data_IF_679510460397
#
_entry.id   IF_679510460397
#
_cell.length_a   1.000
_cell.length_b   1.000
_cell.length_c   1.000
_cell.angle_alpha   90.00
_cell.angle_beta   90.00
_cell.angle_gamma   90.00
#
_symmetry.space_group_name_H-M   'P 1'
#
loop_
_entity.id
_entity.type
_entity.pdbx_description
1 polymer ?
#
# COMPACT_ATOMS: atom_id res chain seq x y z
N UNK A 1 24.23 9.92 -6.95
CA UNK A 1 22.45 9.98 -7.29
C UNK A 1 22.12 11.36 -6.92
N UNK A 2 21.48 11.48 -8.02
CA UNK A 2 20.80 12.97 -8.38
C UNK A 2 20.46 13.21 -7.07
N UNK A 3 20.11 14.46 -6.58
CA UNK A 3 19.42 15.15 -5.60
C UNK A 3 17.80 14.76 -5.39
N UNK A 4 17.08 14.68 -6.98
CA UNK A 4 15.77 14.19 -7.54
C UNK A 4 15.65 12.75 -6.50
N UNK A 5 16.63 12.12 -7.42
CA UNK A 5 16.44 10.70 -7.21
C UNK A 5 16.70 10.17 -5.74
N UNK A 6 17.61 10.56 -4.91
CA UNK A 6 17.57 10.80 -3.69
C UNK A 6 16.26 11.07 -3.02
N UNK A 7 15.49 12.59 -3.14
CA UNK A 7 14.60 12.96 -2.58
C UNK A 7 13.06 11.43 -2.82
N UNK A 8 13.16 11.20 -4.22
CA UNK A 8 12.23 10.25 -4.60
C UNK A 8 12.15 8.96 -3.16
N UNK A 9 13.18 8.54 -3.46
CA UNK A 9 13.82 7.45 -2.32
C UNK A 9 13.55 7.83 -1.00
N UNK A 10 14.02 8.88 -0.59
CA UNK A 10 13.56 8.90 0.78
C UNK A 10 12.22 8.99 1.12
N UNK A 11 11.74 9.62 0.15
CA UNK A 11 10.34 9.89 1.09
C UNK A 11 9.75 8.62 0.69
N UNK A 12 9.81 7.66 -0.55
CA UNK A 12 9.51 6.61 -0.70
C UNK A 12 9.60 5.48 0.62
N UNK A 13 10.77 5.21 1.19
CA UNK A 13 11.33 4.85 1.93
C UNK A 13 10.26 4.82 3.78
N UNK A 14 10.79 6.67 4.07
CA UNK A 14 10.28 7.09 4.77
C UNK A 14 8.76 6.78 4.74
N UNK A 15 7.94 6.71 4.04
CA UNK A 15 6.16 6.39 3.77
C UNK A 15 6.27 5.04 4.18
N UNK A 16 6.86 4.17 4.13
CA UNK A 16 6.97 2.90 3.78
C UNK A 16 7.38 1.90 5.50
N UNK A 17 8.20 3.02 5.69
CA UNK A 17 8.29 2.54 7.36
C UNK A 17 7.39 3.02 7.99
N UNK A 18 6.88 4.24 7.95
CA UNK A 18 5.39 4.62 8.81
C UNK A 18 4.66 3.94 8.41
N UNK A 19 4.21 2.92 7.60
CA UNK A 19 3.17 1.78 7.27
C UNK A 19 3.99 0.95 8.06
N UNK A 20 5.33 0.05 8.50
CA UNK A 20 5.90 -1.03 8.97
C UNK A 20 5.29 -0.30 10.36
N UNK A 21 5.58 0.78 10.69
CA UNK A 21 5.99 1.16 11.98
C UNK A 21 4.41 1.16 12.88
N UNK A 22 3.41 1.25 11.80
CA UNK A 22 1.95 1.72 12.33
C UNK A 22 1.73 2.66 12.75
N UNK A 23 2.48 3.92 11.85
CA UNK A 23 2.51 5.76 12.77
C UNK A 23 0.85 5.86 12.23
N UNK A 24 0.62 6.63 13.07
CA UNK A 24 -1.15 7.60 12.76
C UNK A 24 -1.38 7.43 11.54
N UNK A 25 -2.40 7.84 10.87
CA UNK A 25 -3.11 8.13 10.19
C UNK A 25 -2.28 9.51 9.72
N UNK A 26 -2.42 10.76 10.49
CA UNK A 26 -1.91 11.90 10.25
C UNK A 26 -0.51 11.63 9.60
N UNK A 27 0.32 11.34 10.27
CA UNK A 27 1.66 10.57 9.86
C UNK A 27 1.58 10.13 8.49
N UNK A 28 0.60 9.13 8.10
CA UNK A 28 0.82 8.50 6.68
C UNK A 28 0.20 9.88 5.54
N UNK A 29 -0.64 10.58 6.01
CA UNK A 29 -1.23 11.56 5.37
C UNK A 29 -0.15 12.45 5.20
N UNK A 30 0.71 12.99 6.09
CA UNK A 30 1.60 13.80 5.98
C UNK A 30 3.31 13.70 4.94
N UNK A 31 2.96 12.48 3.80
CA UNK A 31 3.75 11.92 2.94
C UNK A 31 3.34 12.67 1.66
N UNK A 32 1.80 12.66 1.45
CA UNK A 32 0.90 13.20 0.24
C UNK A 32 0.76 14.63 0.07
N UNK A 33 0.92 14.58 -1.35
CA UNK A 33 0.85 16.14 -1.81
C UNK A 33 -0.22 17.04 -1.42
N UNK A 34 -0.47 18.12 -1.23
CA UNK A 34 -1.45 18.95 -0.16
C UNK A 34 -1.79 20.34 -1.59
N UNK A 35 -1.29 20.19 -2.40
CA UNK A 35 -1.39 21.08 -3.65
C UNK A 35 -1.70 20.39 -5.15
N UNK A 36 -1.39 18.94 -4.91
CA UNK A 36 -2.15 18.35 -6.16
C UNK A 36 -2.94 17.20 -5.90
N UNK A 37 -3.48 16.50 -6.85
CA UNK A 37 -5.07 15.74 -6.39
C UNK A 37 -4.44 14.57 -6.12
N UNK A 38 -4.44 14.18 -5.07
CA UNK A 38 -4.31 13.01 -4.79
C UNK A 38 -4.71 11.86 -4.69
N UNK A 39 -4.32 10.29 -4.98
CA UNK A 39 -5.34 9.14 -5.29
C UNK A 39 -4.53 8.00 -4.82
N UNK A 40 -5.66 6.96 -4.32
CA UNK A 40 -4.97 5.78 -4.28
C UNK A 40 -6.04 4.53 -4.91
N UNK A 41 -5.28 3.25 -5.76
CA UNK A 41 -5.97 2.17 -5.87
C UNK A 41 -4.72 1.35 -5.44
N UNK A 42 -6.03 0.19 -5.16
CA UNK A 42 -5.50 -1.50 -5.04
C UNK A 42 -6.28 -1.98 -6.07
N UNK A 43 -5.45 -2.89 -7.12
CA UNK A 43 -5.62 -3.85 -7.88
C UNK A 43 -6.61 -4.90 -7.88
N UNK A 44 -7.15 -4.50 -8.33
CA UNK A 44 -7.94 -6.42 -8.12
C UNK A 44 -9.46 -6.11 -8.09
N UNK A 45 -10.47 -7.48 -8.50
CA UNK A 45 -11.47 -7.50 -8.81
C UNK A 45 -12.01 -6.85 -7.09
N UNK A 46 -13.09 -6.05 -7.38
CA UNK A 46 -13.80 -5.72 -6.30
C UNK A 46 -14.46 -6.47 -5.90
N UNK A 47 -14.65 -7.72 -6.34
CA UNK A 47 -15.97 -8.86 -5.71
C UNK A 47 -15.21 -9.51 -4.20
N UNK A 48 -13.54 -9.56 -4.51
CA UNK A 48 -12.75 -10.08 -4.00
C UNK A 48 -12.48 -9.67 -2.93
N UNK A 49 -12.27 -8.19 -2.40
CA UNK A 49 -12.32 -7.56 -1.41
C UNK A 49 -12.77 -6.35 -1.54
N UNK A 50 -13.22 -5.44 -0.38
CA UNK A 50 -13.89 -3.95 -0.47
C UNK A 50 -13.38 -2.87 -0.77
N UNK A 51 -11.93 -3.03 -0.37
CA UNK A 51 -10.54 -1.82 -1.03
C UNK A 51 -10.02 -2.31 -2.43
N UNK A 52 -10.66 -3.29 -3.46
CA UNK A 52 -9.88 -3.40 -4.70
C UNK A 52 -10.74 -2.90 -5.42
N UNK A 53 -10.32 -2.28 -6.76
CA UNK A 53 -10.58 -1.64 -7.82
C UNK A 53 -11.24 -0.57 -8.48
N UNK A 54 -11.08 0.38 -6.55
CA UNK A 54 -11.84 1.53 -6.92
C UNK A 54 -10.82 2.82 -6.54
N UNK A 55 -10.91 4.03 -7.08
CA UNK A 55 -10.38 4.99 -6.56
C UNK A 55 -10.38 5.69 -5.11
N UNK A 56 -9.97 5.85 -4.51
CA UNK A 56 -9.55 7.10 -3.34
C UNK A 56 -9.08 7.80 -3.75
N UNK A 57 -10.12 9.17 -3.82
CA UNK A 57 -9.67 10.22 -4.33
C UNK A 57 -9.46 11.68 -3.65
N UNK A 58 -8.27 11.85 -3.29
CA UNK A 58 -8.13 13.35 -2.27
C UNK A 58 -7.68 12.82 -1.03
N UNK A 59 -7.37 13.68 -0.10
CA UNK A 59 -6.79 13.10 1.12
C UNK A 59 -7.58 12.31 1.99
N UNK A 60 -9.08 12.83 2.13
CA UNK A 60 -9.62 12.22 2.74
C UNK A 60 -10.64 10.74 1.84
N UNK A 61 -9.91 11.01 0.82
CA UNK A 61 -9.97 9.12 0.09
C UNK A 61 -8.68 8.48 0.80
N UNK A 62 -7.61 9.34 0.51
CA UNK A 62 -6.53 8.53 1.49
C UNK A 62 -6.62 7.87 2.65
N UNK A 63 -7.08 8.92 3.52
CA UNK A 63 -7.74 8.65 4.95
C UNK A 63 -8.75 7.44 5.00
N UNK A 64 -9.08 7.28 4.56
CA UNK A 64 -10.44 6.20 3.94
C UNK A 64 -9.93 5.00 3.97
N UNK A 65 -9.26 4.62 2.87
CA UNK A 65 -8.25 3.93 2.62
C UNK A 65 -7.76 3.31 3.45
N UNK A 66 -6.59 3.84 4.22
CA UNK A 66 -6.06 3.64 5.49
C UNK A 66 -7.17 2.90 6.22
N UNK A 67 -8.06 4.09 7.11
CA UNK A 67 -8.59 3.40 7.90
C UNK A 67 -9.49 1.98 7.42
N UNK A 68 -9.80 1.79 6.29
CA UNK A 68 -10.81 0.83 5.53
C UNK A 68 -9.73 -0.61 6.10
N UNK A 69 -8.03 -0.32 5.59
CA UNK A 69 -7.42 -1.00 5.43
C UNK A 69 -6.73 -1.75 7.03
N UNK A 70 -7.02 -0.88 8.03
CA UNK A 70 -6.68 -0.79 9.18
C UNK A 70 -8.04 -1.79 10.04
N UNK A 71 -8.99 -1.46 9.22
CA UNK A 71 -10.11 -2.15 10.07
C UNK A 71 -10.48 -3.66 9.36
N UNK A 72 -10.17 -3.93 8.26
CA UNK A 72 -9.91 -5.36 8.25
C UNK A 72 -9.29 -6.32 8.41
N UNK A 73 -7.57 -5.33 8.03
CA UNK A 73 -6.47 -6.53 8.19
C UNK A 73 -5.63 -6.30 9.53
N UNK A 74 -4.74 -7.27 9.65
CA UNK A 74 -3.79 -6.62 10.62
C UNK A 74 -2.54 -7.40 10.07
N UNK A 75 -1.52 -6.91 10.09
CA UNK A 75 0.12 -7.26 9.22
C UNK A 75 1.06 -7.39 10.59
N UNK A 76 1.96 -8.37 10.22
CA UNK A 76 2.98 -8.48 10.69
C UNK A 76 4.03 -8.80 9.81
N UNK A 77 5.75 -8.19 10.70
CA UNK A 77 6.91 -8.81 9.43
C UNK A 77 6.76 -8.38 8.46
N UNK A 78 6.39 -6.63 7.94
CA UNK A 78 6.21 -6.18 6.95
C UNK A 78 7.41 -5.98 7.27
N UNK A 79 8.22 -5.82 5.68
CA UNK A 79 9.61 -5.74 4.91
C UNK A 79 9.28 -4.89 3.51
N UNK A 80 10.28 -4.22 3.85
CA UNK A 80 10.34 -3.86 1.93
C UNK A 80 11.48 -3.49 1.52
N UNK A 81 11.61 -4.09 -0.02
CA UNK A 81 12.92 -4.44 -0.74
C UNK A 81 12.85 -3.26 -2.06
N UNK A 82 13.82 -3.74 -2.75
CA UNK A 82 14.10 -3.68 -4.55
C UNK A 82 13.41 -2.35 -4.79
N UNK A 83 13.73 -1.25 -4.15
CA UNK A 83 12.93 0.49 -4.56
C UNK A 83 13.77 0.89 -6.24
N UNK A 84 13.30 1.04 -6.97
CA UNK A 84 13.46 1.43 -8.20
C UNK A 84 12.49 2.86 -8.51
N UNK A 85 13.87 3.40 -9.12
CA UNK A 85 13.31 5.05 -8.95
C UNK A 85 13.31 5.14 -10.39
N UNK A 86 12.46 5.80 -11.35
CA UNK A 86 11.81 6.39 -12.36
C UNK A 86 12.44 7.74 -12.05
N UNK A 87 13.30 8.46 -12.13
CA UNK A 87 13.57 10.18 -11.75
C UNK A 87 12.75 10.97 -12.85
N UNK A 88 12.69 10.39 -14.13
CA UNK A 88 12.26 11.39 -15.55
C UNK A 88 10.73 11.87 -14.87
N UNK A 89 9.91 10.45 -14.80
CA UNK A 89 8.36 10.22 -15.12
C UNK A 89 8.29 10.64 -12.96
N UNK A 90 9.13 10.80 -12.29
CA UNK A 90 8.98 11.19 -10.68
C UNK A 90 8.52 10.15 -10.31
N UNK A 91 8.56 8.90 -10.22
CA UNK A 91 8.14 7.53 -10.22
C UNK A 91 8.89 6.55 -8.92
N UNK A 92 8.45 5.85 -8.05
CA UNK A 92 9.31 4.66 -7.74
C UNK A 92 8.41 3.56 -7.28
N UNK A 93 8.85 2.17 -7.91
CA UNK A 93 7.90 1.25 -7.47
C UNK A 93 9.27 0.63 -5.92
N UNK A 94 8.34 -0.17 -5.40
CA UNK A 94 9.14 -0.76 -4.51
C UNK A 94 8.14 -2.07 -4.10
N UNK A 95 8.91 -3.33 -3.56
CA UNK A 95 8.48 -4.41 -3.32
C UNK A 95 8.12 -4.42 -2.03
N UNK A 96 6.79 -4.97 -1.82
CA UNK A 96 6.62 -5.14 -0.33
C UNK A 96 6.59 -6.71 -0.23
N UNK A 97 6.73 -7.60 1.05
CA UNK A 97 5.90 -8.48 1.85
C UNK A 97 5.88 -8.59 3.14
N UNK A 98 5.10 -9.28 3.75
CA UNK A 98 4.76 -9.70 5.40
C UNK A 98 3.86 -10.71 5.24
N UNK A 99 3.35 -10.97 6.28
CA UNK A 99 2.22 -11.77 7.18
C UNK A 99 0.84 -10.51 6.94
N UNK A 100 -0.26 -11.30 6.38
CA UNK A 100 -1.81 -10.37 6.56
C UNK A 100 -2.70 -11.27 7.14
N UNK A 101 -3.24 -10.39 7.97
CA UNK A 101 -4.95 -11.57 8.53
C UNK A 101 -5.75 -10.94 8.30
N UNK A 102 -6.92 -11.42 8.05
CA UNK A 102 -8.38 -11.14 7.62
C UNK A 102 -8.51 -11.01 9.43
N UNK A 103 -9.15 -9.62 9.53
CA UNK A 103 -9.25 -9.27 11.39
C UNK A 103 -10.74 -10.34 11.58
N UNK A 104 -11.65 -10.80 11.36
CA UNK A 104 -12.74 -11.32 11.11
C UNK A 104 -13.08 -12.79 11.24
N UNK A 105 -11.91 -13.35 10.31
CA UNK A 105 -12.14 -14.94 10.56
C UNK A 105 -10.48 -15.51 11.10
N UNK A 106 -9.87 -14.26 11.63
CA UNK A 106 -8.26 -14.84 12.01
C UNK A 106 -7.79 -15.63 10.70
N UNK A 107 -7.81 -15.76 9.42
CA UNK A 107 -7.29 -16.09 8.25
C UNK A 107 -6.11 -15.56 8.04
N UNK A 108 -4.83 -16.28 8.25
CA UNK A 108 -3.65 -15.03 7.51
C UNK A 108 -2.84 -16.19 6.45
N UNK A 109 -2.48 -15.35 5.72
CA UNK A 109 -1.42 -15.45 4.52
C UNK A 109 0.07 -15.06 4.53
N UNK A 110 0.86 -15.28 3.84
CA UNK A 110 2.04 -14.18 3.61
C UNK A 110 1.82 -14.00 2.26
N UNK A 111 2.40 -12.85 1.43
CA UNK A 111 2.20 -12.08 0.35
C UNK A 111 3.03 -11.61 0.34
N UNK A 112 3.70 -10.99 -1.14
CA UNK A 112 4.77 -10.13 -1.78
C UNK A 112 3.51 -9.69 -2.70
N UNK A 113 4.08 -8.08 -2.10
CA UNK A 113 2.98 -7.30 -2.84
C UNK A 113 3.95 -6.01 -3.56
N UNK A 114 3.34 -5.13 -4.43
CA UNK A 114 4.32 -3.90 -5.15
C UNK A 114 3.81 -2.29 -4.67
N UNK A 115 4.35 -1.50 -4.26
CA UNK A 115 3.92 -0.37 -4.64
C UNK A 115 4.29 0.41 -5.88
N UNK A 116 3.76 1.25 -6.73
CA UNK A 116 4.05 2.71 -7.24
C UNK A 116 3.62 3.24 -7.04
N UNK A 117 4.50 3.91 -6.56
CA UNK A 117 4.49 5.60 -6.32
C UNK A 117 4.89 6.79 -7.47
N UNK A 118 4.08 7.86 -7.29
CA UNK A 118 3.94 8.75 -8.09
C UNK A 118 3.88 10.21 -7.38
N UNK A 119 5.20 11.29 -7.72
CA UNK A 119 5.40 11.83 -7.17
C UNK A 119 5.31 13.60 -7.51
N UNK A 120 4.87 14.32 -6.92
CA UNK A 120 4.76 15.77 -7.50
C UNK A 120 6.40 16.45 -7.52
N UNK A 121 6.52 17.68 -7.94
CA UNK A 121 8.17 18.41 -7.58
C UNK A 121 8.59 18.40 -6.56
N UNK A 122 7.16 18.70 -5.70
CA UNK A 122 8.34 18.73 -4.24
C UNK A 122 8.07 17.71 -3.84
N UNK A 123 8.32 16.51 -4.42
CA UNK A 123 8.70 15.05 -3.70
C UNK A 123 7.36 14.42 -2.80
N UNK A 124 6.23 15.11 -2.74
CA UNK A 124 4.84 14.63 -2.47
C UNK A 124 4.29 13.69 -2.93
N UNK A 125 3.55 12.31 -2.49
CA UNK A 125 2.94 11.55 -2.81
C UNK A 125 1.63 11.50 -3.70
N UNK A 126 1.58 11.79 -5.06
CA UNK A 126 0.70 12.02 -5.47
C UNK A 126 -0.97 10.80 -6.43
N UNK A 127 0.15 10.18 -6.13
CA UNK A 127 -0.55 8.63 -6.59
C UNK A 127 0.04 7.66 -5.72
N UNK A 128 -0.82 6.61 -5.43
CA UNK A 128 -0.57 5.44 -4.59
C UNK A 128 -1.19 3.88 -4.92
N UNK A 129 -0.62 3.40 -5.47
CA UNK A 129 -1.11 2.14 -6.38
C UNK A 129 -0.51 0.79 -6.14
N UNK A 130 -1.26 -0.10 -5.71
CA UNK A 130 -0.71 -1.62 -4.94
C UNK A 130 -1.36 -2.55 -5.50
N UNK A 131 -0.02 -3.62 -5.93
CA UNK A 131 -0.57 -4.94 -6.60
C UNK A 131 -0.42 -6.19 -5.24
N UNK A 132 -1.15 -6.46 -4.89
CA UNK A 132 -1.48 -7.74 -4.01
C UNK A 132 -2.03 -8.85 -4.03
N UNK A 133 -1.69 -9.57 -3.17
CA UNK A 133 -2.30 -11.13 -3.47
C UNK A 133 -4.25 -11.42 -3.03
N UNK A 134 -4.91 -10.57 -4.07
CA UNK A 134 -6.32 -10.88 -3.76
C UNK A 134 -6.88 -12.29 -3.79
N UNK A 135 -6.23 -12.89 -4.39
CA UNK A 135 -6.62 -14.19 -4.05
C UNK A 135 -6.69 -14.90 -2.37
N UNK A 136 -5.66 -14.44 -1.84
CA UNK A 136 -5.64 -14.94 -0.67
C UNK A 136 -5.85 -14.25 -0.27
N UNK A 137 -6.03 -13.04 -0.43
CA UNK A 137 -7.45 -11.77 0.45
C UNK A 137 -8.79 -12.16 0.70
N UNK A 138 -9.19 -12.79 -0.89
CA UNK A 138 -10.55 -12.95 -0.25
C UNK A 138 -10.97 -14.34 -0.16
N UNK A 139 -9.72 -15.49 0.05
CA UNK A 139 -9.99 -16.62 0.96
C UNK A 139 -9.90 -16.76 2.15
N UNK A 140 -9.20 -15.32 2.47
CA UNK A 140 -8.99 -14.84 4.27
C UNK A 140 -10.26 -14.41 4.63
N UNK A 141 -10.82 -13.86 4.13
CA UNK A 141 -12.10 -12.59 4.06
C UNK A 141 -13.26 -13.94 4.23
N UNK A 142 -13.38 -14.38 3.67
CA UNK A 142 -14.49 -15.84 3.59
C UNK A 142 -14.27 -16.90 4.92
N UNK A 143 -12.73 -17.03 5.35
CA UNK A 143 -12.46 -18.19 6.16
C UNK A 143 -12.61 -19.58 5.58
N UNK A 144 -11.74 -19.42 4.84
CA UNK A 144 -11.57 -20.45 3.64
C UNK A 144 -10.27 -20.41 3.49
N UNK A 145 -8.97 -20.48 3.97
CA UNK A 145 -7.70 -19.67 3.41
C UNK A 145 -7.19 -21.42 4.08
N UNK A 146 -7.40 -21.67 5.33
CA UNK A 146 -6.50 -22.69 5.64
C UNK A 146 -7.04 -24.44 5.22
N UNK A 147 -8.13 -24.16 4.06
CA UNK A 147 -8.37 -25.10 3.04
C UNK A 147 -7.88 -25.75 2.00
N UNK A 148 -6.86 -24.47 1.63
CA UNK A 148 -6.35 -24.40 0.66
C UNK A 148 -4.52 -24.37 1.16
N UNK A 149 -4.12 -25.51 1.29
CA UNK A 149 -2.55 -25.68 1.26
C UNK A 149 -1.86 -26.01 0.17
N UNK A 150 -1.56 -25.18 -0.57
CA UNK A 150 -1.22 -25.23 -1.76
C UNK A 150 0.20 -26.30 -1.41
N UNK A 151 -0.06 -27.37 -1.99
CA UNK A 151 1.13 -28.10 -2.18
C UNK A 151 2.50 -27.58 -3.11
#
# INVERSE_FOLDING_TARGET
MTPRRQQLLATAERFCGAFVQRESIDTILSFFSSTQEVRIIEHGEPLLAPFLGKWFNGLSGVQAYFEMIGSLLSWDDIRFSEFVIDEELGKVAVKGGGQFTWKSTGDSWKESFAYVLDFDEEGMITQYQVWADSGAAYLARIGKLKGFKGD
#
